data_IF_523639582093
#
_entry.id   IF_523639582093
#
_cell.length_a   1.000
_cell.length_b   1.000
_cell.length_c   1.000
_cell.angle_alpha   90.00
_cell.angle_beta   90.00
_cell.angle_gamma   90.00
#
_symmetry.space_group_name_H-M   'P 1'
#
loop_
_entity.id
_entity.type
_entity.pdbx_description
1 polymer ?
#
# COMPACT_ATOMS: atom_id res chain seq x y z
N UNK A 1 27.68 -12.33 12.15
CA UNK A 1 26.81 -11.35 12.04
C UNK A 1 25.87 -11.72 10.45
N UNK A 2 24.50 -12.60 11.09
CA UNK A 2 23.89 -12.82 10.29
C UNK A 2 23.18 -11.39 9.17
N UNK A 3 23.57 -11.21 8.02
CA UNK A 3 22.60 -10.64 7.20
C UNK A 3 20.99 -11.59 6.94
N UNK A 4 20.12 -11.36 7.59
CA UNK A 4 18.38 -11.31 7.82
C UNK A 4 18.44 -10.82 6.16
N UNK A 5 18.97 -12.17 5.43
CA UNK A 5 17.94 -11.74 3.80
C UNK A 5 16.47 -11.37 4.33
N UNK A 6 16.25 -9.64 4.08
CA UNK A 6 14.97 -9.68 4.14
C UNK A 6 13.92 -10.68 3.22
N UNK A 7 12.76 -11.76 3.77
CA UNK A 7 12.49 -12.43 2.98
C UNK A 7 11.91 -11.07 1.66
N UNK A 8 11.83 -11.23 0.51
CA UNK A 8 11.27 -10.84 -0.76
C UNK A 8 9.94 -10.28 -0.08
N UNK A 9 10.06 -9.22 0.31
CA UNK A 9 8.42 -8.53 0.54
C UNK A 9 7.65 -8.76 -0.15
N UNK A 10 6.35 -9.54 -0.09
CA UNK A 10 5.03 -9.50 -0.66
C UNK A 10 4.36 -8.52 -1.54
N UNK A 11 4.80 -7.38 -1.25
CA UNK A 11 4.66 -6.77 -1.83
C UNK A 11 5.61 -5.11 -1.92
N UNK A 12 5.72 -4.20 -2.96
CA UNK A 12 6.51 -3.12 -3.31
C UNK A 12 5.79 -1.96 -3.06
N UNK A 13 6.31 -1.04 -2.45
CA UNK A 13 5.25 0.44 -3.04
C UNK A 13 6.56 1.41 -3.84
N UNK A 14 5.46 2.28 -4.84
CA UNK A 14 6.25 3.18 -5.15
C UNK A 14 5.61 4.53 -5.47
N UNK A 15 6.51 5.74 -5.01
CA UNK A 15 5.91 7.36 -5.29
C UNK A 15 5.72 7.65 -6.53
N UNK A 16 4.90 7.63 -7.11
CA UNK A 16 4.35 7.93 -8.86
C UNK A 16 4.02 9.50 -8.54
N UNK A 17 4.53 10.18 -10.08
CA UNK A 17 4.43 11.49 -10.36
C UNK A 17 4.90 12.67 -9.32
N UNK A 18 5.96 12.42 -8.43
CA UNK A 18 6.72 13.42 -7.79
C UNK A 18 8.04 13.80 -8.21
N UNK A 19 8.60 14.16 -9.31
CA UNK A 19 9.84 13.30 -9.84
C UNK A 19 10.96 14.34 -9.19
N UNK A 20 10.59 15.83 -8.49
CA UNK A 20 11.36 16.98 -7.95
C UNK A 20 11.78 16.71 -6.37
N UNK A 21 11.69 15.31 -5.99
CA UNK A 21 11.53 14.61 -5.13
C UNK A 21 13.24 14.01 -4.68
N UNK A 22 13.88 14.41 -3.91
CA UNK A 22 15.04 13.34 -3.63
C UNK A 22 15.18 11.88 -3.45
N UNK A 23 15.80 11.19 -3.89
CA UNK A 23 15.67 9.73 -3.64
C UNK A 23 15.36 9.48 -2.38
N UNK A 24 16.07 9.48 -1.38
CA UNK A 24 16.32 9.37 -0.16
C UNK A 24 14.72 10.09 0.62
N UNK A 25 14.46 10.36 0.43
CA UNK A 25 12.97 11.33 0.88
C UNK A 25 12.02 10.58 0.51
N UNK A 26 12.37 10.09 -1.11
CA UNK A 26 11.17 9.17 -1.49
C UNK A 26 10.97 7.91 -1.20
N UNK A 27 12.38 7.28 -0.76
CA UNK A 27 12.06 6.08 -0.11
C UNK A 27 12.02 5.78 1.31
N UNK A 28 12.16 7.44 1.96
CA UNK A 28 11.56 6.85 3.21
C UNK A 28 9.75 7.44 3.38
N UNK A 29 9.41 8.03 2.07
CA UNK A 29 7.89 8.16 1.88
C UNK A 29 7.19 6.95 1.67
N UNK A 30 7.66 5.85 0.81
CA UNK A 30 7.68 4.46 0.47
C UNK A 30 7.71 3.70 1.65
N UNK A 31 8.44 4.13 2.69
CA UNK A 31 8.36 3.08 3.42
C UNK A 31 7.88 3.09 4.45
N UNK A 32 7.72 4.29 4.28
CA UNK A 32 5.96 5.07 5.93
C UNK A 32 4.77 4.45 5.35
N UNK A 33 4.64 4.41 3.99
CA UNK A 33 3.24 3.93 3.22
C UNK A 33 3.43 2.13 3.55
N UNK A 34 4.10 1.60 3.05
CA UNK A 34 4.34 0.06 3.43
C UNK A 34 3.86 -0.16 4.84
N UNK A 35 5.20 0.23 5.63
CA UNK A 35 4.64 0.07 7.06
C UNK A 35 3.11 0.69 7.35
N UNK A 36 2.65 1.66 7.71
CA UNK A 36 1.09 1.88 7.84
C UNK A 36 0.70 0.65 6.88
N UNK A 37 0.62 0.26 5.78
CA UNK A 37 -0.41 -1.13 5.48
C UNK A 37 0.25 -2.07 6.17
N UNK A 38 1.36 -2.41 6.23
CA UNK A 38 1.61 -3.93 7.34
C UNK A 38 0.73 -3.69 8.55
N UNK A 39 1.24 -2.42 9.24
CA UNK A 39 0.62 -2.54 10.24
C UNK A 39 -0.83 -2.60 10.38
N UNK A 40 -1.29 -2.15 9.36
CA UNK A 40 -3.47 -2.03 9.23
C UNK A 40 -3.38 -3.73 9.23
N UNK A 41 -2.92 -4.18 8.63
CA UNK A 41 -3.35 -5.80 8.21
C UNK A 41 -2.26 -6.91 8.69
N UNK A 42 -1.77 -6.82 9.42
CA UNK A 42 -0.52 -7.59 10.62
C UNK A 42 0.73 -8.11 9.97
N UNK A 43 0.95 -7.74 8.73
CA UNK A 43 2.15 -7.98 8.03
C UNK A 43 2.14 -8.25 6.18
N UNK A 44 3.04 -8.53 5.63
CA UNK A 44 3.13 -8.08 4.45
C UNK A 44 2.12 -8.82 3.39
N UNK A 45 2.40 -10.28 3.95
CA UNK A 45 1.40 -11.04 3.06
C UNK A 45 -0.37 -11.11 3.51
N UNK A 46 -0.04 -10.43 4.60
CA UNK A 46 -1.89 -10.09 4.75
C UNK A 46 -2.18 -8.70 3.87
N UNK A 47 -1.70 -7.78 3.97
CA UNK A 47 -1.29 -6.51 3.03
C UNK A 47 -1.36 -7.17 1.25
N UNK A 48 -0.92 -8.23 0.46
CA UNK A 48 -0.72 -9.08 -0.45
C UNK A 48 -2.30 -9.40 -0.51
N UNK A 49 -3.02 -10.23 0.69
CA UNK A 49 -4.36 -11.03 -0.01
C UNK A 49 -5.03 -9.94 0.11
N UNK A 50 -5.16 -8.94 1.27
CA UNK A 50 -6.00 -7.77 0.63
C UNK A 50 -5.93 -7.13 -0.29
N UNK A 51 -5.24 -7.01 -1.04
CA UNK A 51 -4.85 -5.86 -1.84
C UNK A 51 -5.64 -6.71 -2.92
N UNK A 52 -5.27 -8.32 -3.03
CA UNK A 52 -5.89 -9.10 -4.03
C UNK A 52 -7.44 -9.68 -3.94
N UNK A 53 -7.78 -9.30 -3.05
CA UNK A 53 -9.46 -9.09 -2.35
C UNK A 53 -10.11 -8.38 -3.12
N UNK A 54 -9.41 -6.44 -2.86
CA UNK A 54 -9.93 -5.34 -3.36
C UNK A 54 -9.92 -5.29 -4.54
N UNK A 55 -8.70 -5.63 -5.42
CA UNK A 55 -8.79 -5.79 -6.69
C UNK A 55 -9.99 -6.76 -7.59
N UNK A 56 -10.18 -8.41 -6.84
CA UNK A 56 -10.89 -9.20 -7.27
C UNK A 56 -12.50 -8.32 -7.15
N UNK A 57 -12.63 -7.81 -6.22
CA UNK A 57 -13.95 -6.73 -5.55
C UNK A 57 -14.05 -5.46 -6.46
N UNK A 58 -13.34 -4.69 -7.17
CA UNK A 58 -12.84 -3.66 -7.98
C UNK A 58 -13.26 -4.17 -9.08
N UNK A 59 -12.90 -5.24 -9.94
CA UNK A 59 -12.90 -5.63 -11.17
C UNK A 59 -14.56 -6.69 -11.08
N UNK A 60 -14.35 -7.02 -10.68
CA UNK A 60 -16.08 -8.07 -10.61
C UNK A 60 -17.41 -7.39 -10.43
N UNK A 61 -18.35 -7.64 -10.32
CA UNK A 61 -19.36 -7.23 -10.28
C UNK A 61 -19.70 -7.55 -8.87
N UNK A 62 -20.49 -6.40 -8.78
CA UNK A 62 -20.97 -6.36 -6.71
C UNK A 62 -21.71 -7.50 -6.13
N UNK A 63 -22.66 -8.18 -6.99
CA UNK A 63 -23.38 -9.31 -6.92
C UNK A 63 -22.87 -10.45 -6.40
N UNK A 64 -21.29 -10.55 -7.29
CA UNK A 64 -20.76 -11.69 -6.79
C UNK A 64 -19.81 -11.92 -5.80
N UNK A 65 -19.15 -10.67 -5.17
CA UNK A 65 -18.35 -10.96 -3.85
C UNK A 65 -19.05 -10.83 -2.96
N UNK A 66 -18.94 -11.31 -2.06
CA UNK A 66 -19.09 -12.44 -0.46
C UNK A 66 -19.35 -10.82 0.38
N UNK A 67 -19.99 -10.68 1.28
CA UNK A 67 -20.22 -9.72 2.49
C UNK A 67 -18.65 -9.34 3.29
N UNK A 68 -18.24 -10.36 3.35
CA UNK A 68 -16.32 -10.32 4.16
C UNK A 68 -15.80 -10.05 2.90
N UNK A 69 -15.51 -10.02 1.54
CA UNK A 69 -14.62 -9.65 0.75
C UNK A 69 -15.13 -8.03 0.47
N UNK A 70 -16.48 -7.72 0.65
CA UNK A 70 -16.79 -6.09 0.60
C UNK A 70 -16.49 -5.40 1.72
N UNK A 71 -16.13 -5.83 2.87
CA UNK A 71 -15.85 -5.66 4.30
C UNK A 71 -14.26 -5.35 4.14
N UNK A 72 -13.45 -6.19 3.53
CA UNK A 72 -12.18 -6.31 3.28
C UNK A 72 -11.52 -5.42 2.43
N UNK A 73 -12.42 -5.40 1.17
CA UNK A 73 -11.67 -3.98 0.37
C UNK A 73 -12.32 -3.04 1.01
N UNK A 74 -14.00 -2.57 1.76
CA UNK A 74 -13.59 -1.33 2.43
C UNK A 74 -12.92 -1.41 3.06
N UNK A 75 -11.85 -2.39 4.07
CA UNK A 75 -10.84 -2.10 4.81
C UNK A 75 -9.52 -1.76 3.98
N UNK A 76 -9.33 -1.90 3.01
CA UNK A 76 -8.20 -1.60 2.00
C UNK A 76 -8.50 -0.15 1.89
N UNK A 77 -9.62 0.31 1.16
CA UNK A 77 -9.41 2.08 0.98
C UNK A 77 -8.99 2.63 1.78
N UNK A 78 -9.91 2.26 2.86
CA UNK A 78 -8.93 3.25 4.29
C UNK A 78 -7.78 2.90 4.62
N UNK A 79 -7.30 1.53 4.89
CA UNK A 79 -6.08 1.53 5.17
C UNK A 79 -4.84 2.02 4.23
N UNK A 80 -5.51 2.23 2.91
CA UNK A 80 -4.44 2.94 2.24
C UNK A 80 -5.09 4.67 2.02
N UNK A 81 -5.66 5.20 2.34
CA UNK A 81 -5.81 6.88 2.80
C UNK A 81 -5.26 6.81 3.92
N UNK A 82 -5.11 5.90 4.90
CA UNK A 82 -4.50 6.14 6.09
C UNK A 82 -2.69 6.44 5.78
N UNK A 83 -2.23 5.45 5.05
CA UNK A 83 -0.92 5.06 4.55
C UNK A 83 -0.20 6.07 3.49
N UNK A 84 -1.53 6.63 2.64
CA UNK A 84 -1.37 7.94 1.94
C UNK A 84 -1.02 9.31 2.78
N UNK A 85 -1.88 9.55 3.96
CA UNK A 85 -1.60 10.73 4.72
C UNK A 85 -0.20 10.21 5.54
N UNK A 86 0.37 8.92 5.86
CA UNK A 86 1.49 8.63 6.45
C UNK A 86 2.58 8.79 5.59
N UNK A 87 2.72 8.60 4.17
CA UNK A 87 4.10 8.65 3.27
C UNK A 87 3.48 10.26 2.97
N UNK A 88 2.89 10.93 3.14
CA UNK A 88 2.98 12.51 2.63
C UNK A 88 3.11 13.51 3.89
N UNK A 89 3.53 12.78 5.01
CA UNK A 89 3.03 13.60 6.55
C UNK A 89 4.61 14.34 6.31
N UNK A 90 6.05 14.18 5.97
CA UNK A 90 6.81 15.60 5.82
C UNK A 90 7.23 16.00 4.55
N UNK A 91 5.78 15.84 3.31
CA UNK A 91 6.13 16.43 2.21
C UNK A 91 4.79 17.43 1.60
N UNK A 92 4.71 18.40 1.54
CA UNK A 92 3.98 19.19 0.49
C UNK A 92 3.10 18.27 -0.37
N UNK A 93 1.73 17.91 -0.63
CA UNK A 93 1.04 17.21 -1.32
C UNK A 93 1.84 17.62 -3.20
N UNK A 94 2.17 16.92 -3.23
CA UNK A 94 2.75 17.22 -4.82
C UNK A 94 1.19 16.84 -5.43
N UNK A 95 0.55 18.13 -6.16
CA UNK A 95 -0.26 17.90 -7.16
C UNK A 95 -0.77 16.61 -8.00
N UNK A 96 -1.29 15.35 -8.25
CA UNK A 96 -1.18 14.40 -8.32
C UNK A 96 -0.39 13.43 -8.23
N UNK A 97 0.25 12.82 -6.94
CA UNK A 97 1.08 12.57 -6.38
C UNK A 97 0.19 11.18 -5.88
N UNK A 98 0.76 10.10 -6.01
CA UNK A 98 0.32 8.95 -6.24
C UNK A 98 1.52 7.79 -5.41
N UNK A 99 0.73 6.68 -4.75
CA UNK A 99 1.34 5.38 -4.24
C UNK A 99 0.60 4.59 -5.00
N UNK A 100 1.84 4.07 -5.30
CA UNK A 100 1.42 2.52 -6.68
C UNK A 100 1.87 1.56 -5.55
N UNK A 101 0.58 0.46 -5.78
CA UNK A 101 1.17 -1.14 -4.69
C UNK A 101 1.82 -2.18 -5.81
N UNK A 102 2.50 -2.97 -5.85
CA UNK A 102 2.64 -3.74 -6.91
C UNK A 102 2.47 -4.69 -5.98
N UNK A 103 2.35 -6.32 -6.23
CA UNK A 103 3.03 -7.68 -5.75
C UNK A 103 4.12 -8.14 -6.21
N UNK A 104 4.76 -8.70 -5.25
CA UNK A 104 6.16 -9.95 -5.72
C UNK A 104 6.33 -11.02 -6.38
#
# INVERSE_FOLDING_TARGET
MHATIDAPTAFSVNLCDFPELPANIRLDAESRYAKALERAFGGSEAVEQAYGVYCYAADGDESDASPEDKAQALRWVKAVELARQAGFRDLSEGEGAYFEVRLG
#
